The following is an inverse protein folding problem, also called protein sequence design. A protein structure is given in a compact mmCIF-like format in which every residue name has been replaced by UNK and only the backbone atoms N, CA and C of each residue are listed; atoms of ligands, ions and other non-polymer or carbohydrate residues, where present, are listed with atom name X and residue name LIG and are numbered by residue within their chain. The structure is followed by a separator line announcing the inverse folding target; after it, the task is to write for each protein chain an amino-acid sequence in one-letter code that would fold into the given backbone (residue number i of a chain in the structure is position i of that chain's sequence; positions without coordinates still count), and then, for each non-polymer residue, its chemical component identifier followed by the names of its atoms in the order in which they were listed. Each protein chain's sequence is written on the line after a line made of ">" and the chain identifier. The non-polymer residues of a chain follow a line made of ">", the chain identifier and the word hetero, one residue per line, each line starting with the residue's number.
data_IF_293347842458
#
_entry.id   IF_293347842458
#
_cell.length_a   1.000
_cell.length_b   1.000
_cell.length_c   1.000
_cell.angle_alpha   90.00
_cell.angle_beta   90.00
_cell.angle_gamma   90.00
#
_symmetry.space_group_name_H-M   'P 1'
#
loop_
_entity.id
_entity.type
_entity.pdbx_description
1 polymer ?
#
# COMPACT_ATOMS: atom_id res chain seq x y z
N UNK A 1 -9.68 43.00 66.66
CA UNK A 1 -9.56 41.99 68.17
C UNK A 1 -10.79 42.00 68.76
N UNK A 2 -11.00 40.87 69.06
CA UNK A 2 -12.56 41.06 69.96
C UNK A 2 -13.58 41.49 69.66
N UNK A 3 -15.12 41.01 69.83
CA UNK A 3 -15.61 40.01 70.45
C UNK A 3 -16.94 39.64 69.59
N UNK A 4 -17.04 38.15 69.81
CA UNK A 4 -17.33 37.01 70.63
C UNK A 4 -19.21 37.37 70.18
N UNK A 5 -20.06 36.26 70.37
CA UNK A 5 -21.58 35.93 70.91
C UNK A 5 -21.45 35.32 69.66
N UNK A 6 -22.56 34.11 68.92
CA UNK A 6 -23.46 33.18 70.46
C UNK A 6 -23.94 32.15 69.87
N UNK A 7 -23.49 31.11 70.80
CA UNK A 7 -24.26 29.62 70.98
C UNK A 7 -25.30 29.47 70.20
N UNK A 8 -25.76 28.21 69.37
CA UNK A 8 -27.21 27.46 69.37
C UNK A 8 -27.12 26.28 68.81
N UNK A 9 -27.68 25.22 69.81
CA UNK A 9 -27.77 23.85 69.43
C UNK A 9 -28.31 22.87 68.81
N UNK A 10 -27.90 21.92 68.14
CA UNK A 10 -28.96 21.14 67.23
C UNK A 10 -28.58 19.96 67.84
N UNK A 11 -29.91 19.15 68.18
CA UNK A 11 -29.88 17.78 68.77
C UNK A 11 -29.39 16.51 68.46
N UNK A 12 -28.52 15.68 68.98
CA UNK A 12 -29.01 14.49 68.53
C UNK A 12 -29.63 13.47 67.50
N UNK A 13 -29.32 12.58 66.69
CA UNK A 13 -29.82 11.52 66.60
C UNK A 13 -28.81 10.34 66.08
N UNK A 14 -28.81 9.23 67.27
CA UNK A 14 -27.51 8.08 67.17
C UNK A 14 -29.07 7.67 66.13
N UNK A 15 -28.80 7.32 64.89
CA UNK A 15 -29.15 6.18 64.08
C UNK A 15 -28.33 4.60 64.08
N UNK A 16 -28.62 4.35 64.51
CA UNK A 16 -27.92 2.86 65.11
C UNK A 16 -28.38 2.17 63.40
N UNK A 17 -27.35 2.01 62.47
CA UNK A 17 -27.70 1.61 60.98
C UNK A 17 -27.77 -0.06 61.40
N UNK A 18 -28.86 -0.65 61.72
CA UNK A 18 -28.78 -2.77 61.66
C UNK A 18 -28.40 -3.33 60.40
N UNK A 19 -26.94 -3.38 60.22
CA UNK A 19 -26.40 -4.19 58.83
C UNK A 19 -26.96 -5.10 58.73
N UNK A 20 -28.28 -5.37 57.61
CA UNK A 20 -28.80 -6.81 57.65
C UNK A 20 -27.72 -7.10 56.89
N UNK A 21 -27.29 -8.65 57.44
CA UNK A 21 -26.64 -9.45 56.76
C UNK A 21 -26.95 -10.00 55.47
N UNK A 22 -26.70 -9.95 54.57
CA UNK A 22 -27.25 -10.46 53.18
C UNK A 22 -26.72 -11.88 53.42
N UNK A 23 -27.68 -13.02 53.24
CA UNK A 23 -27.21 -14.37 53.50
C UNK A 23 -26.78 -14.45 51.95
N UNK A 24 -25.36 -14.81 51.69
CA UNK A 24 -24.82 -15.55 50.56
C UNK A 24 -25.22 -16.70 51.00
N UNK A 25 -26.02 -17.61 49.50
CA UNK A 25 -26.21 -19.14 49.42
C UNK A 25 -24.92 -18.94 48.76
N UNK A 26 -24.23 -20.52 49.61
CA UNK A 26 -23.23 -21.69 49.19
C UNK A 26 -23.69 -22.97 47.47
N UNK A 27 -23.94 -22.48 46.60
CA UNK A 27 -24.49 -23.39 45.77
C UNK A 27 -23.26 -24.73 45.09
N UNK A 28 -23.42 -25.89 45.13
CA UNK A 28 -22.88 -26.60 44.97
C UNK A 28 -23.80 -27.64 43.77
N UNK A 29 -22.38 -28.31 42.61
CA UNK A 29 -23.09 -28.97 41.45
C UNK A 29 -22.90 -30.56 41.49
N UNK A 30 -23.91 -31.80 41.59
CA UNK A 30 -23.47 -32.69 41.43
C UNK A 30 -22.65 -33.01 40.22
N UNK A 31 -21.53 -33.66 40.17
CA UNK A 31 -20.59 -34.31 38.84
C UNK A 31 -21.09 -34.71 37.48
N UNK A 32 -22.22 -35.44 38.25
CA UNK A 32 -22.69 -37.14 37.68
C UNK A 32 -24.36 -36.45 37.22
N UNK A 33 -25.37 -36.07 37.99
CA UNK A 33 -26.38 -35.40 37.63
C UNK A 33 -26.51 -34.15 37.29
N UNK A 34 -25.76 -33.35 37.12
CA UNK A 34 -25.85 -31.69 37.20
C UNK A 34 -26.31 -31.21 37.43
N UNK A 35 -27.27 -31.78 38.60
CA UNK A 35 -28.42 -31.01 39.54
C UNK A 35 -27.72 -30.13 40.49
N UNK A 36 -28.14 -29.10 40.91
CA UNK A 36 -27.37 -28.06 41.74
C UNK A 36 -28.09 -27.68 42.99
N UNK A 37 -27.48 -28.15 44.36
CA UNK A 37 -27.96 -27.92 45.87
C UNK A 37 -26.96 -26.36 46.65
N UNK A 38 -27.72 -26.12 47.69
CA UNK A 38 -27.57 -24.99 48.53
C UNK A 38 -26.74 -26.35 50.07
N UNK A 39 -26.57 -26.98 49.79
CA UNK A 39 -25.74 -27.98 50.50
C UNK A 39 -24.68 -29.05 50.22
N UNK A 40 -23.34 -28.74 50.69
CA UNK A 40 -22.40 -30.06 50.36
C UNK A 40 -22.80 -31.42 50.23
N UNK A 41 -21.89 -31.94 49.65
CA UNK A 41 -22.37 -33.15 49.68
C UNK A 41 -21.36 -34.24 48.66
N UNK A 42 -21.68 -35.47 49.08
CA UNK A 42 -20.60 -36.68 48.20
C UNK A 42 -20.22 -36.74 46.75
N UNK A 43 -19.75 -35.99 46.25
CA UNK A 43 -19.64 -36.17 44.68
C UNK A 43 -19.71 -34.56 44.28
N UNK A 44 -19.97 -33.42 45.28
CA UNK A 44 -20.69 -32.14 44.55
C UNK A 44 -19.62 -31.30 44.85
N UNK A 45 -19.39 -30.18 43.84
CA UNK A 45 -17.98 -28.94 43.75
C UNK A 45 -19.02 -27.77 44.20
N UNK A 46 -18.05 -27.17 44.48
CA UNK A 46 -18.96 -25.82 44.84
C UNK A 46 -18.58 -25.24 43.81
N UNK A 47 -19.89 -24.46 43.59
CA UNK A 47 -19.34 -23.34 42.78
C UNK A 47 -19.50 -21.72 42.57
N UNK A 48 -19.11 -21.78 43.95
CA UNK A 48 -19.37 -20.32 45.30
C UNK A 48 -20.61 -19.99 45.68
N UNK A 49 -20.14 -18.85 46.32
CA UNK A 49 -21.17 -18.15 47.27
C UNK A 49 -22.33 -16.95 46.65
N UNK A 50 -23.04 -17.19 46.01
CA UNK A 50 -24.22 -16.42 45.16
C UNK A 50 -24.90 -15.67 46.33
N UNK A 51 -24.82 -13.93 46.02
CA UNK A 51 -25.77 -13.04 46.78
C UNK A 51 -27.28 -13.01 45.35
N UNK A 52 -28.60 -13.50 46.64
CA UNK A 52 -29.64 -13.06 45.35
C UNK A 52 -29.70 -11.47 45.14
N UNK A 53 -29.01 -11.11 43.83
CA UNK A 53 -29.48 -9.98 43.23
C UNK A 53 -31.05 -9.82 43.15
N UNK A 54 -32.01 -9.03 43.79
CA UNK A 54 -32.90 -9.01 43.46
C UNK A 54 -32.99 -8.07 42.45
N UNK A 55 -34.33 -8.22 41.31
CA UNK A 55 -34.24 -7.65 40.27
C UNK A 55 -34.43 -6.04 40.07
N UNK A 56 -33.67 -5.32 40.77
CA UNK A 56 -33.81 -3.78 40.57
C UNK A 56 -33.98 -3.38 38.84
N UNK A 57 -34.40 -2.89 38.33
CA UNK A 57 -35.16 -2.12 37.54
C UNK A 57 -33.87 -2.20 36.87
N UNK A 58 -33.55 -2.32 35.12
CA UNK A 58 -32.01 -2.06 34.76
C UNK A 58 -31.44 -0.91 35.00
N UNK A 59 -30.37 -1.02 36.00
CA UNK A 59 -29.42 0.03 35.98
C UNK A 59 -29.18 0.76 34.34
N UNK A 60 -29.63 1.76 34.14
CA UNK A 60 -29.93 2.55 32.97
C UNK A 60 -29.00 3.17 33.01
N UNK A 61 -27.37 2.77 32.77
CA UNK A 61 -26.07 3.09 33.17
C UNK A 61 -25.47 2.38 31.60
N UNK A 62 -24.93 0.83 31.16
CA UNK A 62 -24.41 0.55 30.39
C UNK A 62 -25.33 0.23 29.16
N UNK A 63 -26.66 0.36 28.84
CA UNK A 63 -27.03 0.12 27.51
C UNK A 63 -27.05 1.48 26.65
N UNK A 64 -27.14 2.71 27.75
CA UNK A 64 -27.18 3.79 26.78
C UNK A 64 -26.18 4.63 26.18
N UNK A 65 -25.02 4.21 26.69
CA UNK A 65 -23.49 4.32 26.59
C UNK A 65 -23.35 3.49 24.94
N UNK A 66 -23.68 2.26 25.55
CA UNK A 66 -23.28 1.41 23.67
C UNK A 66 -24.70 1.78 22.79
N UNK A 67 -26.04 1.90 22.74
CA UNK A 67 -26.49 2.38 21.91
C UNK A 67 -26.18 3.84 21.29
N UNK A 68 -25.74 4.53 21.96
CA UNK A 68 -24.78 5.91 21.39
C UNK A 68 -23.51 5.39 20.52
N UNK A 69 -22.99 4.62 21.12
CA UNK A 69 -21.30 4.45 20.37
C UNK A 69 -21.97 3.50 19.04
N UNK A 70 -23.06 2.36 19.37
CA UNK A 70 -23.45 1.88 17.88
C UNK A 70 -24.15 2.52 16.78
N UNK A 71 -24.61 3.95 17.17
CA UNK A 71 -24.98 4.64 16.27
C UNK A 71 -24.16 5.11 15.42
N UNK A 72 -23.17 6.20 16.47
CA UNK A 72 -22.03 6.26 15.86
C UNK A 72 -20.86 5.84 15.16
N UNK A 73 -21.04 4.28 15.24
CA UNK A 73 -20.20 3.44 14.46
C UNK A 73 -21.18 3.00 13.11
N UNK A 74 -22.53 3.22 13.15
CA UNK A 74 -23.19 3.10 12.04
C UNK A 74 -22.94 4.12 10.88
N UNK A 75 -23.14 5.35 11.37
CA UNK A 75 -22.86 6.72 10.78
C UNK A 75 -21.75 6.64 10.03
N UNK A 76 -20.45 6.48 10.34
CA UNK A 76 -19.25 5.57 10.01
C UNK A 76 -18.49 5.15 9.32
N UNK A 77 -19.50 3.99 9.46
CA UNK A 77 -19.91 2.81 8.65
C UNK A 77 -20.84 3.37 6.89
N UNK A 78 -21.51 4.12 7.42
CA UNK A 78 -22.19 4.41 6.11
C UNK A 78 -21.24 5.90 5.19
N UNK A 79 -20.39 6.39 6.25
CA UNK A 79 -19.41 7.39 5.76
C UNK A 79 -18.50 6.87 4.29
N UNK A 80 -18.10 5.80 5.25
CA UNK A 80 -16.86 4.89 4.92
C UNK A 80 -17.05 4.18 3.58
N UNK A 81 -18.55 3.15 4.01
CA UNK A 81 -18.91 3.15 2.06
C UNK A 81 -19.03 4.11 1.29
N UNK A 82 -20.07 4.91 1.42
CA UNK A 82 -19.82 6.20 0.49
C UNK A 82 -18.73 6.60 -0.01
N UNK A 83 -17.79 7.14 0.78
CA UNK A 83 -15.85 7.12 0.69
C UNK A 83 -15.63 5.87 -0.34
N UNK A 84 -15.74 4.83 -0.45
CA UNK A 84 -15.18 3.81 -0.87
C UNK A 84 -16.41 3.39 -1.99
N UNK A 85 -17.30 4.06 -2.21
CA UNK A 85 -17.73 4.17 -3.40
C UNK A 85 -17.49 5.21 -4.64
N UNK A 86 -17.31 5.99 -3.82
CA UNK A 86 -16.92 6.98 -5.01
C UNK A 86 -15.18 7.37 -5.12
N UNK A 87 -14.63 5.92 -4.35
CA UNK A 87 -13.20 5.87 -4.81
C UNK A 87 -13.25 5.06 -5.91
N UNK A 88 -14.20 3.76 -5.25
CA UNK A 88 -14.81 2.68 -6.78
C UNK A 88 -15.16 3.53 -8.02
N UNK A 89 -16.11 4.47 -7.93
CA UNK A 89 -16.52 4.81 -9.49
C UNK A 89 -15.15 5.78 -9.72
N UNK A 90 -14.20 6.50 -8.97
CA UNK A 90 -13.20 7.01 -9.65
C UNK A 90 -12.14 6.35 -10.30
N UNK A 91 -11.74 4.87 -9.71
CA UNK A 91 -10.97 4.25 -10.40
C UNK A 91 -11.74 3.29 -11.41
N UNK A 92 -12.88 2.95 -11.95
CA UNK A 92 -13.60 2.85 -12.84
C UNK A 92 -13.15 4.19 -13.60
N UNK A 93 -13.89 4.98 -13.67
CA UNK A 93 -13.48 6.19 -14.64
C UNK A 93 -11.94 6.29 -15.22
N UNK A 94 -10.97 6.64 -13.86
CA UNK A 94 -9.46 6.29 -14.50
C UNK A 94 -9.66 4.82 -14.79
N UNK A 95 -9.76 3.72 -14.67
CA UNK A 95 -9.64 2.23 -15.88
C UNK A 95 -10.20 2.79 -17.49
N UNK A 96 -11.44 2.98 -17.31
CA UNK A 96 -11.95 3.45 -19.06
C UNK A 96 -11.41 4.67 -19.75
N UNK A 97 -10.78 5.95 -18.88
CA UNK A 97 -9.84 6.89 -19.38
C UNK A 97 -8.56 5.87 -19.91
N UNK A 98 -8.50 5.33 -19.27
CA UNK A 98 -6.77 4.68 -19.75
C UNK A 98 -7.24 3.70 -20.84
N UNK A 99 -8.40 2.98 -20.73
CA UNK A 99 -8.48 2.01 -21.85
C UNK A 99 -8.85 2.84 -23.02
N UNK A 100 -9.75 3.94 -22.75
CA UNK A 100 -9.83 4.58 -24.42
C UNK A 100 -8.60 5.63 -24.73
N UNK A 101 -7.63 5.45 -23.71
CA UNK A 101 -6.61 6.27 -24.12
C UNK A 101 -5.52 4.87 -24.95
N UNK A 102 -5.92 3.51 -24.14
CA UNK A 102 -4.91 2.81 -25.34
C UNK A 102 -5.72 2.41 -26.46
N UNK A 103 -6.83 2.61 -26.71
CA UNK A 103 -7.16 2.36 -28.26
C UNK A 103 -6.37 3.20 -29.18
N UNK A 104 -6.38 4.34 -28.93
CA UNK A 104 -5.23 5.60 -29.83
C UNK A 104 -4.43 4.37 -30.18
N UNK A 105 -3.87 4.60 -31.76
CA UNK A 105 -3.44 4.00 -32.59
C UNK A 105 -1.27 3.88 -31.54
N UNK A 106 -1.47 4.92 -31.37
CA UNK A 106 0.28 5.73 -30.95
C UNK A 106 0.68 5.11 -29.34
N UNK A 107 -0.45 4.87 -28.83
CA UNK A 107 0.06 4.06 -27.93
C UNK A 107 0.23 2.79 -27.56
N UNK A 108 -0.10 2.03 -29.04
CA UNK A 108 0.33 0.63 -29.18
C UNK A 108 1.37 0.53 -29.94
N UNK A 109 2.49 1.50 -29.96
CA UNK A 109 3.57 1.59 -30.61
C UNK A 109 4.73 1.77 -29.93
N UNK A 110 5.73 0.68 -29.82
CA UNK A 110 6.68 0.12 -28.98
C UNK A 110 7.80 0.73 -29.91
N UNK A 111 8.56 1.81 -28.12
CA UNK A 111 10.14 2.28 -28.78
C UNK A 111 10.97 1.45 -28.23
N UNK A 112 11.80 0.65 -29.17
CA UNK A 112 13.22 -0.28 -28.38
C UNK A 112 14.51 0.03 -29.38
N UNK A 113 15.76 -0.14 -28.57
CA UNK A 113 16.43 0.37 -29.56
C UNK A 113 18.11 0.52 -28.36
N UNK A 114 19.36 0.21 -29.38
CA UNK A 114 20.54 -0.04 -28.60
C UNK A 114 21.21 1.14 -29.10
N UNK A 115 22.32 1.26 -28.36
CA UNK A 115 24.21 1.80 -28.84
C UNK A 115 25.04 1.08 -28.57
N UNK A 116 26.00 0.99 -29.55
CA UNK A 116 27.09 0.25 -29.58
C UNK A 116 28.42 1.41 -29.70
N UNK A 117 29.16 1.51 -28.62
CA UNK A 117 30.17 2.36 -28.36
C UNK A 117 31.35 1.56 -29.33
N UNK A 118 32.35 2.33 -29.22
CA UNK A 118 33.82 1.20 -29.51
C UNK A 118 34.72 2.60 -29.29
N UNK A 119 35.33 1.32 -28.55
CA UNK A 119 36.76 2.46 -27.89
C UNK A 119 37.99 1.42 -28.76
N UNK A 120 38.70 2.15 -29.39
CA UNK A 120 40.17 1.67 -30.03
C UNK A 120 41.55 2.28 -29.74
N UNK A 121 42.15 1.57 -29.02
CA UNK A 121 43.49 2.44 -28.72
C UNK A 121 44.55 1.04 -29.17
N UNK A 122 45.54 1.83 -29.99
CA UNK A 122 46.87 1.07 -30.26
C UNK A 122 47.76 0.41 -28.79
N UNK A 123 47.74 -0.83 -28.94
CA UNK A 123 48.98 -1.24 -27.59
C UNK A 123 50.53 -0.70 -28.10
N UNK A 124 50.70 -1.12 -29.63
CA UNK A 124 52.03 -1.01 -29.33
C UNK A 124 52.21 -0.06 -30.96
N UNK A 125 53.39 0.33 -31.29
CA UNK A 125 53.59 1.35 -32.41
C UNK A 125 54.14 2.63 -32.33
N UNK A 126 55.41 3.06 -32.95
CA UNK A 126 55.63 4.63 -32.90
C UNK A 126 54.74 5.37 -33.68
N UNK A 127 54.31 6.65 -32.67
CA UNK A 127 53.70 7.17 -33.24
C UNK A 127 54.09 8.23 -33.87
N UNK A 128 55.44 8.02 -34.09
CA UNK A 128 56.21 9.11 -34.79
C UNK A 128 57.05 8.42 -36.05
N UNK A 129 57.10 7.33 -36.13
CA UNK A 129 56.94 6.64 -37.05
C UNK A 129 56.91 6.70 -38.66
N UNK A 130 57.28 6.84 -39.44
CA UNK A 130 56.89 6.59 -40.75
C UNK A 130 56.29 5.42 -41.46
N UNK A 131 55.72 4.58 -40.37
CA UNK A 131 54.83 3.40 -40.66
C UNK A 131 53.58 3.56 -41.14
N UNK A 132 53.26 2.76 -42.03
CA UNK A 132 51.81 2.93 -42.55
C UNK A 132 50.58 2.88 -41.38
N UNK A 133 49.85 3.72 -41.34
CA UNK A 133 48.69 4.47 -40.37
C UNK A 133 47.65 3.07 -40.73
N UNK A 134 47.53 2.88 -39.03
CA UNK A 134 46.68 1.44 -39.08
C UNK A 134 45.17 2.14 -39.31
N UNK A 135 45.04 1.74 -40.99
CA UNK A 135 43.66 2.02 -41.19
C UNK A 135 43.41 0.85 -41.97
N UNK A 136 41.47 1.02 -41.38
CA UNK A 136 41.02 -0.28 -42.19
C UNK A 136 40.06 -0.03 -43.38
N UNK A 137 40.57 -0.49 -44.65
CA UNK A 137 39.66 0.11 -46.02
C UNK A 137 37.96 -0.26 -45.70
N UNK A 138 37.23 -0.84 -45.10
CA UNK A 138 35.98 -1.33 -44.44
C UNK A 138 35.53 -0.20 -43.09
N UNK A 139 37.07 0.16 -42.54
CA UNK A 139 36.37 0.57 -41.30
C UNK A 139 36.75 1.98 -40.83
N UNK A 140 36.20 3.17 -41.32
CA UNK A 140 36.72 3.92 -40.76
C UNK A 140 37.01 4.99 -39.78
N UNK A 141 36.88 3.75 -38.30
CA UNK A 141 37.05 4.12 -37.19
C UNK A 141 38.05 3.67 -36.57
N UNK A 142 38.79 3.07 -37.70
CA UNK A 142 40.21 2.60 -37.42
C UNK A 142 41.06 3.15 -37.85
N UNK A 143 41.55 4.64 -37.72
CA UNK A 143 42.50 5.74 -38.05
C UNK A 143 43.15 6.40 -36.85
N UNK A 144 44.33 6.95 -37.13
CA UNK A 144 45.02 7.67 -35.55
C UNK A 144 44.65 8.92 -35.73
N UNK A 145 44.24 9.39 -34.12
CA UNK A 145 43.33 10.02 -33.37
C UNK A 145 41.76 9.84 -33.47
N UNK A 146 41.30 8.46 -34.06
CA UNK A 146 40.11 8.41 -34.02
C UNK A 146 40.12 7.14 -32.42
N UNK A 147 40.24 7.17 -31.88
CA UNK A 147 39.86 6.25 -30.85
C UNK A 147 38.60 6.11 -30.27
N UNK A 148 37.58 6.62 -30.73
CA UNK A 148 36.40 6.48 -30.11
C UNK A 148 35.50 6.74 -31.37
N UNK A 149 34.17 5.90 -31.30
CA UNK A 149 33.12 5.95 -32.41
C UNK A 149 31.67 5.18 -31.89
N UNK A 150 30.60 6.33 -32.44
CA UNK A 150 29.27 5.18 -32.19
C UNK A 150 29.45 4.13 -33.57
N UNK A 151 29.21 3.04 -33.48
CA UNK A 151 29.25 1.83 -34.07
C UNK A 151 27.42 1.30 -34.78
N UNK A 152 26.78 1.73 -33.76
CA UNK A 152 25.67 1.32 -33.95
C UNK A 152 24.46 2.55 -33.01
N UNK A 153 23.72 3.19 -33.44
CA UNK A 153 22.87 4.07 -32.41
C UNK A 153 20.95 3.92 -33.44
N UNK A 154 20.58 2.80 -33.27
CA UNK A 154 19.39 1.77 -33.63
C UNK A 154 18.48 2.33 -32.83
N UNK A 155 17.45 2.73 -33.18
CA UNK A 155 16.03 2.59 -32.92
C UNK A 155 15.20 2.10 -33.37
N UNK A 156 14.05 1.62 -33.27
CA UNK A 156 13.12 0.46 -33.68
C UNK A 156 11.95 1.22 -33.28
N UNK A 157 10.84 1.34 -33.84
CA UNK A 157 9.60 1.44 -33.75
C UNK A 157 8.31 0.74 -34.14
N UNK A 158 7.99 -0.13 -33.71
CA UNK A 158 6.83 -0.99 -33.81
C UNK A 158 5.96 -1.12 -33.19
N UNK A 159 4.56 -1.78 -34.13
CA UNK A 159 3.52 -2.04 -33.47
C UNK A 159 2.37 -1.86 -34.48
N UNK A 160 0.88 -2.06 -34.15
CA UNK A 160 -0.22 -2.24 -34.99
C UNK A 160 -0.78 -0.96 -34.74
N UNK A 161 -0.80 -0.13 -36.31
CA UNK A 161 -2.06 1.21 -35.96
C UNK A 161 -3.13 0.94 -36.25
N UNK A 162 -3.79 -0.28 -36.78
CA UNK A 162 -4.75 -0.63 -36.63
C UNK A 162 -4.69 -2.12 -37.10
N UNK A 163 -6.36 -3.35 -36.49
CA UNK A 163 -6.21 -4.52 -36.59
C UNK A 163 -5.83 -4.84 -38.34
N UNK A 164 -5.15 -3.87 -39.33
CA UNK A 164 -4.96 -4.68 -40.67
C UNK A 164 -3.29 -3.97 -40.89
N UNK A 165 -2.51 -3.33 -39.92
CA UNK A 165 -1.76 -2.51 -40.42
C UNK A 165 -0.62 -2.44 -39.40
N UNK A 166 0.23 -2.90 -39.16
CA UNK A 166 1.35 -2.85 -38.51
C UNK A 166 2.85 -1.92 -39.41
N UNK A 167 3.52 -1.30 -38.23
CA UNK A 167 4.47 -0.53 -38.33
C UNK A 167 5.79 -1.26 -38.24
N UNK A 168 6.84 -1.34 -38.71
CA UNK A 168 8.21 -1.08 -37.99
C UNK A 168 8.66 -0.51 -38.93
N UNK A 169 9.76 0.38 -38.06
CA UNK A 169 10.72 1.31 -38.87
C UNK A 169 12.32 1.41 -37.93
N UNK A 170 13.59 0.81 -38.44
CA UNK A 170 14.60 1.30 -37.87
C UNK A 170 15.56 2.03 -38.10
N UNK A 171 15.63 3.39 -37.71
CA UNK A 171 16.63 3.72 -38.32
C UNK A 171 17.79 3.64 -37.59
N UNK A 172 19.10 3.47 -37.88
CA UNK A 172 20.31 4.00 -37.29
C UNK A 172 21.46 5.23 -37.99
N UNK A 173 21.76 5.94 -36.44
CA UNK A 173 22.62 7.49 -36.50
C UNK A 173 23.88 7.17 -36.77
N UNK A 174 24.35 5.89 -36.64
CA UNK A 174 25.70 5.57 -36.61
C UNK A 174 26.12 5.31 -38.36
N UNK A 175 25.54 6.03 -39.06
CA UNK A 175 25.92 5.46 -40.67
C UNK A 175 27.05 6.54 -41.06
N UNK A 176 27.47 5.86 -42.02
CA UNK A 176 28.85 6.26 -42.83
C UNK A 176 28.97 6.46 -43.80
N UNK A 177 28.50 8.12 -44.60
CA UNK A 177 28.58 8.12 -45.99
C UNK A 177 29.81 8.35 -46.69
N UNK A 178 31.25 8.82 -46.13
CA UNK A 178 32.47 8.89 -46.46
C UNK A 178 33.56 9.11 -45.32
N UNK A 179 34.46 8.71 -45.30
CA UNK A 179 35.48 9.35 -44.11
C UNK A 179 35.47 10.72 -43.23
N UNK A 180 35.00 11.55 -44.02
CA UNK A 180 34.95 12.69 -43.57
C UNK A 180 33.21 12.90 -42.78
N UNK A 181 32.56 12.29 -43.00
CA UNK A 181 30.94 12.48 -43.09
C UNK A 181 30.23 11.19 -42.34
N UNK A 182 30.71 10.82 -41.00
CA UNK A 182 30.24 10.08 -40.23
C UNK A 182 28.74 10.32 -39.49
N UNK A 183 27.81 9.58 -38.91
CA UNK A 183 26.91 9.31 -37.86
C UNK A 183 25.82 10.22 -39.13
N UNK A 184 25.26 9.30 -39.61
CA UNK A 184 24.14 10.20 -40.38
C UNK A 184 22.88 9.24 -39.73
N UNK A 185 22.10 9.53 -40.25
CA UNK A 185 20.83 9.00 -40.27
C UNK A 185 20.43 8.31 -41.23
N UNK A 186 20.49 6.61 -41.41
CA UNK A 186 20.21 5.60 -42.73
C UNK A 186 18.68 4.94 -41.89
N UNK A 187 17.86 4.89 -43.07
CA UNK A 187 16.92 3.59 -42.69
C UNK A 187 17.41 2.46 -42.99
N UNK A 188 17.40 1.72 -42.08
CA UNK A 188 17.95 0.12 -41.87
C UNK A 188 16.55 -0.46 -42.59
N UNK A 189 15.48 -0.82 -41.82
CA UNK A 189 14.26 -1.74 -42.34
C UNK A 189 13.25 -0.54 -42.26
N UNK A 190 12.12 -0.74 -43.21
CA UNK A 190 10.87 0.03 -42.92
C UNK A 190 9.59 -1.20 -44.09
N UNK A 191 9.28 -1.80 -42.88
CA UNK A 191 7.86 -2.69 -43.67
C UNK A 191 6.62 -2.49 -42.69
#
# INVERSE_FOLDING_TARGET
>A
MKFSKLTLAIATTLSVGVSFNAFAIELYVDTKTKQIYAEPGKGRELMGSFERVEEKPATTKTDTQNAAEITAIKEDLELKQNEIKALEENVVAAREEKAKNDEKWFNKINLRGYTQLRYNQPISGDRTAADPELKSVGDGSIKNNSGFSFRRVRLVFSGDINDYLSLYIQPDFASNISDSQQNFAQLRDAY
#
